data_IF_381626065409
#
_entry.id   IF_381626065409
#
_cell.length_a   1.000
_cell.length_b   1.000
_cell.length_c   1.000
_cell.angle_alpha   90.00
_cell.angle_beta   90.00
_cell.angle_gamma   90.00
#
_symmetry.space_group_name_H-M   'P 1'
#
loop_
_entity.id
_entity.type
_entity.pdbx_description
1 polymer ?
#
# COMPACT_ATOMS: atom_id res chain seq x y z
N UNK A 1 -58.81 -34.10 -26.77
CA UNK A 1 -57.51 -35.02 -26.98
C UNK A 1 -56.61 -33.92 -25.56
N UNK A 2 -55.83 -34.30 -24.72
CA UNK A 2 -55.39 -35.10 -23.61
C UNK A 2 -55.24 -33.34 -22.66
N UNK A 3 -55.79 -33.76 -21.17
CA UNK A 3 -55.00 -34.22 -20.39
C UNK A 3 -53.35 -33.11 -19.95
N UNK A 4 -53.35 -32.49 -18.75
CA UNK A 4 -53.65 -33.17 -17.42
C UNK A 4 -53.28 -31.76 -16.46
N UNK A 5 -54.26 -31.49 -15.36
CA UNK A 5 -53.36 -30.87 -14.28
C UNK A 5 -52.02 -31.34 -13.74
N UNK A 6 -51.67 -30.07 -12.85
CA UNK A 6 -51.67 -29.38 -11.59
C UNK A 6 -50.83 -28.96 -10.59
N UNK A 7 -50.48 -27.40 -10.19
CA UNK A 7 -49.99 -27.68 -8.53
C UNK A 7 -49.88 -28.33 -7.83
N UNK A 8 -48.77 -28.01 -6.53
CA UNK A 8 -48.25 -28.40 -5.65
C UNK A 8 -47.65 -27.35 -4.66
N UNK A 9 -48.23 -26.93 -3.29
CA UNK A 9 -47.84 -26.30 -2.40
C UNK A 9 -47.99 -27.36 -1.23
N UNK A 10 -46.58 -27.04 -0.44
CA UNK A 10 -46.93 -27.24 1.24
C UNK A 10 -45.34 -27.90 1.68
N UNK A 11 -45.11 -27.16 2.29
CA UNK A 11 -43.59 -27.37 2.96
C UNK A 11 -43.48 -28.01 4.40
N UNK A 12 -42.41 -28.56 4.75
CA UNK A 12 -42.11 -28.63 6.46
C UNK A 12 -40.87 -28.46 6.75
N UNK A 13 -40.40 -27.76 7.29
CA UNK A 13 -38.84 -27.43 8.03
C UNK A 13 -38.28 -28.77 8.90
N UNK A 14 -37.41 -28.82 9.01
CA UNK A 14 -36.27 -29.20 10.35
C UNK A 14 -34.85 -28.84 9.90
N UNK A 15 -34.13 -28.19 10.44
CA UNK A 15 -32.61 -28.34 11.64
C UNK A 15 -31.53 -28.87 10.69
N UNK A 16 -30.08 -28.09 10.82
CA UNK A 16 -28.92 -27.71 11.70
C UNK A 16 -28.96 -29.18 12.41
N UNK A 17 -27.19 -30.02 11.43
CA UNK A 17 -25.96 -30.05 12.15
C UNK A 17 -25.21 -29.61 11.18
N UNK A 18 -24.19 -28.82 10.77
CA UNK A 18 -23.13 -28.42 10.35
C UNK A 18 -21.68 -28.78 11.23
N UNK A 19 -20.98 -29.61 11.50
CA UNK A 19 -19.77 -29.94 12.26
C UNK A 19 -18.79 -29.05 11.90
N UNK A 20 -18.56 -27.95 12.17
CA UNK A 20 -17.02 -27.43 12.29
C UNK A 20 -15.64 -27.82 12.77
N UNK A 21 -15.49 -28.40 11.96
CA UNK A 21 -13.91 -28.98 12.24
C UNK A 21 -12.82 -28.17 11.48
N UNK A 22 -12.74 -27.59 13.15
CA UNK A 22 -11.07 -26.56 12.95
C UNK A 22 -10.13 -27.88 13.79
N UNK A 23 -9.13 -27.85 13.55
CA UNK A 23 -8.13 -29.11 14.06
C UNK A 23 -7.63 -28.32 15.19
N UNK A 24 -7.61 -28.92 16.54
CA UNK A 24 -6.61 -28.11 17.30
C UNK A 24 -5.38 -29.11 17.67
N UNK A 25 -4.51 -28.13 17.24
CA UNK A 25 -3.10 -27.94 17.22
C UNK A 25 -2.59 -28.76 18.29
N UNK A 26 -1.92 -29.97 18.33
CA UNK A 26 -1.13 -30.42 19.50
C UNK A 26 -0.07 -29.40 19.89
N UNK A 27 0.24 -29.66 20.97
CA UNK A 27 1.05 -28.90 21.96
C UNK A 27 2.17 -28.53 21.49
N UNK A 28 3.09 -29.64 21.06
CA UNK A 28 4.30 -29.85 20.45
C UNK A 28 4.48 -29.37 19.19
N UNK A 29 3.65 -28.37 18.36
CA UNK A 29 3.57 -27.75 17.44
C UNK A 29 3.54 -26.19 17.91
N UNK A 30 2.52 -25.89 18.49
CA UNK A 30 2.64 -24.65 19.69
C UNK A 30 3.94 -23.99 20.30
N UNK A 31 4.94 -25.37 20.69
CA UNK A 31 6.34 -25.50 21.06
C UNK A 31 7.47 -24.87 20.21
N UNK A 32 6.94 -25.51 18.79
CA UNK A 32 8.03 -25.05 17.69
C UNK A 32 7.94 -23.80 17.07
N UNK A 33 6.23 -23.55 17.22
CA UNK A 33 5.91 -22.25 16.94
C UNK A 33 6.19 -21.14 17.43
N UNK A 34 6.26 -21.22 19.06
CA UNK A 34 7.25 -20.25 20.00
C UNK A 34 8.55 -20.17 19.51
N UNK A 35 9.35 -20.93 19.44
CA UNK A 35 11.17 -21.00 19.26
C UNK A 35 11.47 -20.24 17.79
N UNK A 36 9.95 -20.38 16.83
CA UNK A 36 10.26 -19.67 15.49
C UNK A 36 10.33 -18.06 15.68
N UNK A 37 8.86 -17.85 16.19
CA UNK A 37 8.59 -16.71 16.74
C UNK A 37 9.34 -15.97 17.33
N UNK A 38 10.68 -16.35 18.54
CA UNK A 38 11.71 -15.73 19.20
C UNK A 38 12.73 -15.36 18.16
N UNK A 39 13.11 -16.30 17.08
CA UNK A 39 14.30 -15.88 16.55
C UNK A 39 13.95 -15.05 15.16
N UNK A 40 11.95 -15.12 14.60
CA UNK A 40 12.57 -13.74 13.52
C UNK A 40 12.20 -12.40 14.53
N UNK A 41 12.10 -12.40 15.47
CA UNK A 41 11.68 -11.14 16.09
C UNK A 41 13.02 -10.91 16.67
N UNK A 42 13.88 -11.93 17.62
CA UNK A 42 15.72 -11.53 17.50
C UNK A 42 16.47 -11.42 16.45
N UNK A 43 16.06 -11.62 15.58
CA UNK A 43 17.30 -11.39 13.87
C UNK A 43 16.84 -10.04 13.87
N UNK A 44 15.08 -9.61 13.70
CA UNK A 44 15.02 -8.47 13.61
C UNK A 44 15.19 -6.83 14.71
N UNK A 45 15.06 -7.33 15.65
CA UNK A 45 15.42 -6.15 16.74
C UNK A 45 17.34 -6.25 16.40
N UNK A 46 18.00 -6.68 16.11
CA UNK A 46 19.47 -6.78 16.35
C UNK A 46 19.86 -5.95 15.26
N UNK A 47 19.26 -6.09 13.87
CA UNK A 47 18.95 -4.80 13.09
C UNK A 47 18.71 -3.05 12.63
N UNK A 48 17.36 -3.43 13.79
CA UNK A 48 16.56 -1.95 14.05
C UNK A 48 17.08 -1.00 15.28
N UNK A 49 18.09 -1.67 15.80
CA UNK A 49 18.85 -0.57 16.92
C UNK A 49 19.62 0.59 16.03
N UNK A 50 19.46 1.83 15.94
CA UNK A 50 20.77 2.81 15.34
C UNK A 50 21.37 2.69 17.07
N UNK A 51 22.76 2.36 17.00
CA UNK A 51 23.99 2.13 18.02
C UNK A 51 24.20 3.94 18.16
N UNK A 52 23.67 3.82 19.20
CA UNK A 52 23.66 5.41 19.92
C UNK A 52 24.69 4.55 21.23
N UNK A 53 25.86 4.68 21.28
CA UNK A 53 26.41 4.90 22.30
C UNK A 53 28.04 5.52 22.17
N UNK A 54 28.23 6.61 22.24
CA UNK A 54 29.22 7.34 22.81
C UNK A 54 30.41 7.26 22.58
N UNK A 55 31.37 8.00 22.21
CA UNK A 55 32.67 8.29 22.18
C UNK A 55 33.15 8.03 23.84
N UNK A 56 34.64 7.59 23.31
CA UNK A 56 35.46 7.95 24.42
C UNK A 56 36.16 6.72 25.37
N UNK A 57 36.76 6.12 25.08
CA UNK A 57 38.43 6.11 25.85
C UNK A 57 40.06 5.40 25.48
N UNK A 58 40.40 6.30 25.74
CA UNK A 58 41.95 5.79 24.51
C UNK A 58 42.37 4.63 25.35
N UNK A 59 43.39 3.83 24.47
CA UNK A 59 44.29 2.80 24.06
C UNK A 59 44.55 2.61 23.21
N UNK A 60 46.10 2.86 23.18
CA UNK A 60 47.30 2.90 22.31
C UNK A 60 46.90 1.57 22.03
N UNK A 61 47.37 0.96 21.01
CA UNK A 61 48.24 -0.21 20.58
C UNK A 61 48.78 -0.35 19.29
N UNK A 62 49.55 0.40 19.21
CA UNK A 62 50.69 0.00 17.98
C UNK A 62 50.72 -1.20 17.47
N UNK A 63 50.81 -1.73 16.19
CA UNK A 63 51.30 -3.07 15.63
C UNK A 63 51.28 -2.87 14.48
N UNK A 64 52.27 -2.31 14.00
CA UNK A 64 52.64 -2.68 12.46
C UNK A 64 52.70 -3.70 11.93
N UNK A 65 52.04 -4.46 10.94
CA UNK A 65 52.47 -5.64 10.11
C UNK A 65 51.67 -5.17 8.46
N UNK A 66 52.76 -5.08 7.72
CA UNK A 66 52.57 -5.06 6.32
C UNK A 66 52.18 -6.38 5.70
N UNK A 67 51.30 -6.09 4.83
CA UNK A 67 50.68 -7.59 3.70
C UNK A 67 50.08 -6.49 2.75
N UNK A 68 50.72 -6.45 1.33
CA UNK A 68 50.22 -6.68 0.14
C UNK A 68 48.86 -6.02 -0.58
N UNK A 69 49.50 -4.75 -0.94
CA UNK A 69 48.14 -4.19 -2.27
C UNK A 69 47.88 -5.08 -3.22
N UNK A 70 46.79 -5.79 -2.72
CA UNK A 70 45.62 -6.01 -4.08
C UNK A 70 45.08 -5.32 -4.76
N UNK A 71 45.09 -4.70 -5.49
CA UNK A 71 43.95 -3.75 -5.77
C UNK A 71 42.87 -4.13 -6.38
N UNK A 72 42.04 -4.79 -5.86
CA UNK A 72 40.72 -5.54 -6.56
C UNK A 72 39.75 -4.33 -6.76
N UNK A 73 39.46 -3.76 -7.77
CA UNK A 73 38.89 -2.88 -8.31
C UNK A 73 37.56 -3.54 -7.52
N UNK A 74 36.24 -2.69 -7.01
CA UNK A 74 35.51 -2.70 -6.14
C UNK A 74 34.76 -2.41 -7.37
N UNK A 75 34.18 -3.26 -8.09
CA UNK A 75 33.08 -3.15 -9.02
C UNK A 75 32.03 -2.82 -8.70
N UNK A 76 31.22 -1.63 -8.00
CA UNK A 76 30.17 -1.47 -7.62
C UNK A 76 29.29 -1.51 -8.60
N UNK A 77 28.23 -2.41 -8.77
CA UNK A 77 27.12 -3.45 -9.51
C UNK A 77 26.68 -2.17 -10.12
N UNK A 78 26.73 -2.20 -11.22
CA UNK A 78 25.79 -0.78 -11.91
C UNK A 78 24.61 -0.53 -11.55
N UNK A 79 24.46 0.78 -10.87
CA UNK A 79 23.44 0.85 -10.58
C UNK A 79 22.21 0.44 -11.70
N UNK A 80 21.07 0.21 -10.59
CA UNK A 80 20.21 -0.22 -11.74
C UNK A 80 19.20 0.81 -12.19
N UNK A 81 19.93 1.10 -13.47
CA UNK A 81 19.03 1.80 -14.37
C UNK A 81 18.00 2.40 -14.11
N UNK A 82 17.09 2.62 -13.29
CA UNK A 82 15.87 3.06 -13.38
C UNK A 82 15.72 3.66 -14.85
N UNK A 83 14.32 3.59 -15.42
CA UNK A 83 14.01 4.02 -16.80
C UNK A 83 13.77 5.69 -16.82
N UNK A 84 14.68 6.46 -17.72
CA UNK A 84 14.46 7.37 -17.91
C UNK A 84 13.60 8.23 -18.38
N UNK A 85 12.46 7.16 -18.49
CA UNK A 85 11.16 8.13 -18.63
C UNK A 85 10.86 8.41 -17.24
N UNK A 86 9.74 9.46 -16.92
CA UNK A 86 8.79 9.54 -15.63
C UNK A 86 8.02 8.26 -15.25
N UNK A 87 7.69 8.01 -14.37
CA UNK A 87 7.05 7.16 -13.54
C UNK A 87 5.90 7.69 -13.64
N UNK A 88 4.75 6.50 -14.11
CA UNK A 88 3.44 6.70 -14.41
C UNK A 88 2.51 7.29 -13.21
N UNK A 89 2.91 7.25 -11.92
CA UNK A 89 2.22 7.68 -11.31
C UNK A 89 2.17 9.49 -10.90
N UNK A 90 3.01 9.90 -11.67
CA UNK A 90 3.50 11.37 -11.90
C UNK A 90 2.48 11.87 -13.23
N UNK A 91 1.96 11.31 -13.63
CA UNK A 91 0.88 11.46 -14.84
C UNK A 91 0.22 10.15 -14.99
N UNK A 92 -0.74 9.59 -13.94
CA UNK A 92 -1.40 8.61 -14.04
C UNK A 92 -2.03 8.94 -15.31
N UNK A 93 -3.17 9.63 -16.33
CA UNK A 93 -4.45 9.94 -16.75
C UNK A 93 -3.39 10.34 -18.09
N UNK A 94 -2.03 10.13 -18.25
CA UNK A 94 -1.40 10.83 -19.52
C UNK A 94 -1.55 12.09 -20.24
N UNK A 95 -2.56 12.82 -19.55
CA UNK A 95 -2.85 14.68 -19.75
C UNK A 95 -1.59 15.16 -20.08
N UNK A 96 -1.48 15.73 -21.11
CA UNK A 96 -0.15 16.38 -21.86
C UNK A 96 -0.13 17.73 -20.43
N UNK A 97 0.90 17.83 -20.48
CA UNK A 97 1.26 19.40 -19.26
C UNK A 97 1.47 20.52 -20.12
N UNK A 98 1.31 21.06 -21.11
CA UNK A 98 1.61 21.94 -22.43
C UNK A 98 0.03 22.34 -21.95
N UNK A 99 -0.43 23.81 -21.41
CA UNK A 99 -1.38 24.40 -20.95
C UNK A 99 -2.14 24.78 -22.65
N UNK A 100 -1.46 25.18 -23.76
CA UNK A 100 -1.77 25.28 -25.11
C UNK A 100 -2.66 23.91 -25.54
N UNK A 101 -2.34 22.78 -25.26
CA UNK A 101 -2.40 21.40 -25.74
C UNK A 101 -4.05 21.00 -24.88
N UNK A 102 -4.00 21.43 -23.95
CA UNK A 102 -5.62 21.60 -22.82
C UNK A 102 -6.93 22.52 -23.02
N UNK A 103 -6.04 24.02 -23.99
CA UNK A 103 -7.23 24.71 -24.51
C UNK A 103 -8.10 24.61 -25.33
N UNK A 104 -7.29 23.32 -26.55
CA UNK A 104 -8.09 23.10 -27.80
C UNK A 104 -8.99 21.52 -27.36
N UNK A 105 -9.12 21.26 -26.05
CA UNK A 105 -9.86 20.34 -25.43
C UNK A 105 -11.43 20.72 -25.11
N UNK A 106 -10.62 22.10 -24.50
CA UNK A 106 -12.09 22.95 -23.93
C UNK A 106 -12.92 23.43 -24.35
N UNK A 107 -12.68 23.93 -25.81
CA UNK A 107 -13.11 25.19 -27.00
C UNK A 107 -14.80 24.73 -27.87
N UNK A 108 -15.13 23.41 -27.32
CA UNK A 108 -16.27 22.70 -28.28
C UNK A 108 -17.33 22.18 -27.62
N UNK A 109 -17.45 22.14 -26.50
CA UNK A 109 -18.60 21.75 -25.56
C UNK A 109 -19.28 21.87 -24.90
N UNK A 110 -20.59 22.71 -24.79
CA UNK A 110 -21.10 23.42 -24.07
C UNK A 110 -21.22 21.97 -22.35
N UNK A 111 -20.41 21.34 -21.93
CA UNK A 111 -20.59 20.93 -20.36
C UNK A 111 -20.12 21.75 -19.33
N UNK A 112 -21.49 21.64 -18.89
CA UNK A 112 -21.47 22.32 -17.44
C UNK A 112 -20.23 21.43 -16.95
N UNK A 113 -19.55 22.43 -15.97
CA UNK A 113 -18.29 22.09 -15.20
C UNK A 113 -18.85 20.87 -13.98
N UNK A 114 -18.61 19.84 -13.52
CA UNK A 114 -18.69 19.09 -12.43
C UNK A 114 -19.02 19.94 -11.22
N UNK A 115 -19.80 19.46 -10.48
CA UNK A 115 -19.99 19.70 -9.00
C UNK A 115 -19.19 18.73 -8.01
N UNK A 116 -18.60 19.64 -7.27
CA UNK A 116 -17.86 19.09 -5.54
C UNK A 116 -18.41 17.95 -5.60
N UNK A 117 -19.95 17.50 -5.66
CA UNK A 117 -20.52 16.30 -5.49
C UNK A 117 -20.18 14.83 -6.28
N UNK A 118 -20.00 15.80 -7.85
CA UNK A 118 -20.14 14.71 -8.56
C UNK A 118 -18.20 14.20 -8.75
N UNK A 119 -17.36 15.38 -8.50
CA UNK A 119 -15.73 15.03 -8.81
C UNK A 119 -15.86 13.95 -7.51
N UNK A 120 -15.94 14.50 -6.43
CA UNK A 120 -15.89 13.37 -4.65
C UNK A 120 -16.66 11.92 -5.08
N UNK A 121 -17.92 12.20 -5.66
CA UNK A 121 -18.49 10.81 -6.15
C UNK A 121 -17.73 9.98 -7.06
N UNK A 122 -17.05 10.41 -8.19
CA UNK A 122 -15.94 9.64 -8.55
C UNK A 122 -14.91 9.06 -8.05
N UNK A 123 -13.98 9.97 -7.63
CA UNK A 123 -12.81 9.10 -6.62
C UNK A 123 -13.45 8.31 -5.77
N UNK A 124 -14.38 8.49 -4.79
CA UNK A 124 -15.05 7.95 -3.68
C UNK A 124 -15.34 6.25 -4.53
N UNK A 125 -15.67 6.34 -5.54
CA UNK A 125 -16.28 5.09 -6.47
C UNK A 125 -15.16 4.27 -6.58
N UNK A 126 -13.71 4.82 -7.19
CA UNK A 126 -12.78 4.57 -7.51
C UNK A 126 -11.97 3.83 -5.90
N UNK A 127 -11.86 4.56 -5.71
CA UNK A 127 -11.51 4.14 -3.66
C UNK A 127 -12.11 2.94 -3.00
N UNK A 128 -13.55 3.14 -3.62
CA UNK A 128 -14.27 1.95 -3.13
C UNK A 128 -14.13 0.65 -4.27
N UNK A 129 -13.84 0.54 -5.21
CA UNK A 129 -12.92 -0.68 -5.85
C UNK A 129 -11.48 -1.00 -5.86
N UNK A 130 -10.89 0.06 -4.74
CA UNK A 130 -9.29 -0.30 -4.44
C UNK A 130 -9.88 -1.22 -3.20
N UNK A 131 -10.91 -0.69 -2.34
CA UNK A 131 -10.72 -1.22 -1.39
C UNK A 131 -10.91 -3.02 -1.33
N UNK A 132 -12.45 -3.03 -2.12
CA UNK A 132 -12.89 -4.49 -2.54
C UNK A 132 -12.05 -5.14 -2.71
N UNK A 133 -11.09 -4.78 -3.67
CA UNK A 133 -9.95 -5.25 -4.57
C UNK A 133 -8.89 -6.40 -3.51
N UNK A 134 -8.55 -5.33 -2.53
CA UNK A 134 -7.57 -5.15 -1.43
C UNK A 134 -8.39 -6.43 -0.45
N UNK A 135 -9.32 -6.09 -0.31
CA UNK A 135 -10.25 -7.12 0.95
C UNK A 135 -10.06 -8.56 0.34
N UNK A 136 -10.31 -9.03 -1.14
CA UNK A 136 -10.87 -10.17 -1.62
C UNK A 136 -8.84 -10.39 -2.02
N UNK A 137 -7.65 -9.80 -2.12
CA UNK A 137 -6.21 -10.51 -2.25
C UNK A 137 -5.60 -10.67 -1.17
N UNK A 138 -6.19 -9.51 0.35
CA UNK A 138 -5.38 -9.78 1.85
C UNK A 138 -5.20 -11.12 2.41
N UNK A 139 -6.29 -11.76 2.32
CA UNK A 139 -5.94 -13.26 3.46
C UNK A 139 -5.17 -14.26 2.76
N UNK A 140 -5.08 -14.00 0.80
CA UNK A 140 -4.71 -14.83 0.35
C UNK A 140 -3.28 -14.74 0.59
N UNK A 141 -2.87 -13.34 -0.02
CA UNK A 141 -1.38 -13.24 0.33
C UNK A 141 -0.69 -13.11 1.57
N UNK A 142 -1.62 -12.79 3.19
CA UNK A 142 -0.60 -13.07 3.74
C UNK A 142 -0.36 -14.84 4.55
N UNK A 143 -1.73 -15.21 4.29
CA UNK A 143 -1.72 -16.71 4.19
C UNK A 143 -0.50 -17.45 3.23
N UNK A 144 -0.22 -16.84 2.01
CA UNK A 144 0.69 -18.04 1.39
C UNK A 144 1.94 -17.45 1.17
N UNK A 145 2.10 -15.89 1.70
CA UNK A 145 3.63 -15.21 2.25
C UNK A 145 3.73 -15.63 3.43
N UNK A 146 3.07 -15.58 4.35
CA UNK A 146 3.94 -15.61 5.90
C UNK A 146 3.18 -17.28 6.76
N UNK A 147 2.12 -18.04 6.40
CA UNK A 147 1.86 -18.83 6.98
C UNK A 147 1.03 -18.86 8.13
N UNK A 148 0.12 -17.66 7.98
CA UNK A 148 -0.62 -17.27 9.29
C UNK A 148 -1.69 -17.07 8.72
N UNK A 149 -2.99 -16.79 9.77
CA UNK A 149 -4.18 -15.60 9.43
C UNK A 149 -3.89 -14.13 9.07
N UNK A 150 -4.91 -13.45 8.30
CA UNK A 150 -4.67 -11.55 8.75
C UNK A 150 -4.81 -11.20 9.63
N UNK A 151 -5.64 -11.43 10.70
CA UNK A 151 -5.83 -10.71 11.73
C UNK A 151 -4.35 -11.16 13.13
N UNK A 152 -3.81 -11.93 12.78
CA UNK A 152 -2.59 -12.90 13.51
C UNK A 152 -1.50 -11.96 13.14
N UNK A 153 -1.49 -11.88 11.61
CA UNK A 153 0.07 -11.25 11.30
C UNK A 153 -0.08 -9.91 11.38
N UNK A 154 -1.48 -8.98 10.76
CA UNK A 154 -1.36 -7.97 11.00
C UNK A 154 -1.03 -7.48 12.83
N UNK A 155 -1.68 -7.86 13.93
CA UNK A 155 -1.56 -7.79 15.14
C UNK A 155 -0.05 -7.93 15.44
N UNK A 156 0.63 -8.45 15.37
CA UNK A 156 2.10 -9.13 14.90
C UNK A 156 2.80 -7.71 14.70
N UNK A 157 2.41 -7.31 13.48
CA UNK A 157 3.09 -6.01 12.57
C UNK A 157 2.75 -4.45 12.59
N UNK A 158 1.44 -4.52 13.23
CA UNK A 158 1.14 -3.06 13.37
C UNK A 158 1.71 -1.71 13.84
N UNK A 159 2.73 -2.07 14.43
CA UNK A 159 3.54 -1.00 15.39
C UNK A 159 4.96 -0.78 14.19
N UNK A 160 4.95 -2.01 12.78
CA UNK A 160 6.09 -1.78 12.18
C UNK A 160 5.65 -0.71 11.03
N UNK A 161 6.14 0.87 11.24
CA UNK A 161 6.21 1.31 9.56
C UNK A 161 7.91 1.80 9.15
N UNK A 162 7.58 2.53 7.93
CA UNK A 162 9.12 2.45 7.24
C UNK A 162 8.41 4.28 7.28
N UNK A 163 9.56 5.42 7.61
CA UNK A 163 9.38 6.98 7.66
C UNK A 163 9.19 7.62 6.15
N UNK A 164 9.57 6.95 5.24
CA UNK A 164 9.03 7.17 4.04
C UNK A 164 7.51 7.27 3.53
N UNK A 165 7.00 6.36 4.00
CA UNK A 165 5.71 6.52 4.02
C UNK A 165 4.84 7.34 4.64
N UNK A 166 3.44 7.79 4.29
CA UNK A 166 2.93 8.69 4.96
C UNK A 166 2.42 8.18 6.58
N UNK A 167 2.72 9.07 7.49
CA UNK A 167 3.07 9.08 8.92
C UNK A 167 1.46 9.09 9.57
N UNK A 168 1.54 8.68 10.79
CA UNK A 168 0.41 8.62 11.52
C UNK A 168 0.17 10.57 11.53
N UNK A 169 0.61 11.31 11.51
CA UNK A 169 0.33 12.18 11.31
C UNK A 169 -0.22 12.91 10.27
N UNK A 170 0.07 12.16 9.16
CA UNK A 170 -0.45 12.81 7.74
C UNK A 170 -1.62 11.79 7.73
N UNK A 171 -2.01 10.09 8.29
CA UNK A 171 -3.06 9.36 8.10
C UNK A 171 -3.27 9.33 9.67
N UNK A 172 -4.39 10.04 10.58
CA UNK A 172 -4.05 9.25 11.87
C UNK A 172 -5.04 8.49 12.46
N UNK A 173 -4.73 7.05 12.18
CA UNK A 173 -5.99 6.26 12.21
C UNK A 173 -4.54 4.56 11.84
N UNK A 174 -5.19 3.49 12.71
CA UNK A 174 -4.36 2.16 11.82
C UNK A 174 -5.62 1.93 11.07
N UNK A 175 -4.94 0.44 10.20
CA UNK A 175 -6.14 -0.30 9.58
C UNK A 175 -7.36 -1.06 10.24
N UNK A 176 -8.60 -0.70 9.70
CA UNK A 176 -9.83 -1.16 10.47
C UNK A 176 -10.32 -0.11 11.83
N UNK A 177 -9.32 0.84 11.62
CA UNK A 177 -10.12 1.84 12.49
C UNK A 177 -10.82 3.06 11.96
N UNK A 178 -11.45 3.51 12.63
CA UNK A 178 -12.43 5.10 12.03
C UNK A 178 -11.40 5.70 12.07
N UNK A 179 -11.20 6.80 11.17
CA UNK A 179 -10.57 8.11 11.13
C UNK A 179 -11.48 9.34 12.19
N UNK A 180 -10.11 9.57 12.80
CA UNK A 180 -10.79 10.60 13.95
C UNK A 180 -11.83 11.83 13.92
N UNK A 181 -12.64 12.07 14.42
CA UNK A 181 -13.84 13.03 13.88
C UNK A 181 -13.45 14.27 13.91
N UNK A 182 -12.17 14.59 14.96
CA UNK A 182 -11.89 15.72 14.79
C UNK A 182 -10.87 16.28 13.87
N UNK A 183 -10.01 15.19 13.33
CA UNK A 183 -9.47 15.49 12.17
C UNK A 183 -10.78 15.37 10.74
N UNK A 184 -11.21 14.61 10.99
CA UNK A 184 -12.01 14.85 9.87
C UNK A 184 -12.98 16.03 9.22
N UNK A 185 -13.23 16.99 10.70
CA UNK A 185 -13.87 18.10 10.54
C UNK A 185 -13.17 19.25 10.31
N UNK A 186 -11.67 19.10 10.55
CA UNK A 186 -10.42 20.03 9.67
C UNK A 186 -10.66 19.68 8.55
N UNK A 187 -10.90 18.78 7.46
CA UNK A 187 -10.86 18.89 6.31
C UNK A 187 -10.67 19.80 5.41
N UNK A 188 -10.43 19.95 4.29
CA UNK A 188 -11.02 20.66 3.08
C UNK A 188 -10.59 19.95 1.50
N UNK A 189 -11.49 20.31 1.03
CA UNK A 189 -11.48 19.39 -0.14
C UNK A 189 -10.25 19.47 -1.00
N UNK A 190 -9.69 20.68 -1.36
CA UNK A 190 -7.88 21.17 -1.93
C UNK A 190 -7.35 20.62 -1.06
N UNK A 191 -7.61 20.84 0.27
CA UNK A 191 -6.22 20.41 1.12
C UNK A 191 -6.15 18.67 1.40
N UNK A 192 -7.15 17.98 0.95
CA UNK A 192 -7.45 16.49 1.11
C UNK A 192 -7.36 16.17 0.14
N UNK A 193 -7.43 16.32 -1.29
CA UNK A 193 -7.17 16.15 -2.78
C UNK A 193 -5.87 16.41 -2.75
N UNK A 194 -5.24 17.11 -2.20
CA UNK A 194 -3.58 17.13 -2.93
C UNK A 194 -2.69 16.07 -1.97
N UNK A 195 -3.07 16.00 -0.48
CA UNK A 195 -2.23 15.15 0.49
C UNK A 195 -2.57 13.64 -0.04
N UNK A 196 -3.91 13.51 -0.74
CA UNK A 196 -4.40 11.98 -0.92
C UNK A 196 -4.13 11.54 -2.34
N UNK A 197 -3.47 12.47 -2.92
CA UNK A 197 -2.86 12.47 -4.35
C UNK A 197 -1.11 11.62 -4.22
N UNK A 198 -0.49 12.39 -3.27
CA UNK A 198 0.31 12.80 -3.06
C UNK A 198 1.32 11.34 -1.58
N UNK A 199 0.18 10.90 -1.07
CA UNK A 199 0.18 9.81 -0.85
C UNK A 199 -0.15 8.34 -1.38
N UNK A 200 -1.00 8.70 -2.87
CA UNK A 200 -1.23 7.49 -3.35
C UNK A 200 0.19 7.55 -4.47
N UNK A 201 0.99 8.29 -4.76
CA UNK A 201 2.18 8.69 -5.32
C UNK A 201 3.19 7.88 -4.81
N UNK A 202 3.03 8.10 -3.24
CA UNK A 202 4.38 7.37 -2.41
C UNK A 202 4.21 5.85 -2.07
N UNK A 203 2.82 5.85 -1.58
CA UNK A 203 2.47 4.27 -2.19
C UNK A 203 2.54 3.36 -3.63
N UNK A 204 2.77 4.22 -5.08
CA UNK A 204 2.73 3.74 -5.89
C UNK A 204 4.09 3.43 -6.28
N UNK A 205 5.19 3.95 -5.47
CA UNK A 205 6.99 4.03 -5.27
C UNK A 205 6.70 2.32 -5.10
N UNK A 206 6.19 1.94 -3.68
CA UNK A 206 5.90 0.82 -2.92
C UNK A 206 6.01 0.02 -4.11
N UNK A 207 3.97 -0.38 -4.32
CA UNK A 207 4.12 -1.12 -5.24
C UNK A 207 4.88 -1.06 -6.25
N UNK A 208 5.19 -0.57 -7.32
CA UNK A 208 6.75 -0.35 -8.14
C UNK A 208 7.79 -1.44 -7.97
N UNK A 209 8.45 -1.06 -6.76
CA UNK A 209 9.25 -2.22 -5.78
C UNK A 209 8.18 -3.50 -6.13
N UNK A 210 7.36 -4.10 -5.11
CA UNK A 210 6.67 -5.16 -4.73
C UNK A 210 6.86 -5.83 -6.09
N UNK A 211 6.13 -5.27 -7.05
CA UNK A 211 6.21 -5.73 -8.36
C UNK A 211 7.47 -5.98 -9.00
N UNK A 212 8.54 -5.42 -8.56
CA UNK A 212 9.80 -5.73 -9.23
C UNK A 212 10.38 -7.15 -8.33
N UNK A 213 10.23 -7.38 -7.29
CA UNK A 213 10.34 -7.90 -6.36
C UNK A 213 9.69 -9.56 -6.67
N UNK A 214 8.37 -9.50 -7.03
CA UNK A 214 7.56 -10.51 -7.24
C UNK A 214 8.16 -11.33 -8.70
N UNK A 215 8.21 -9.83 -10.18
CA UNK A 215 9.00 -10.60 -11.02
C UNK A 215 10.39 -10.92 -11.12
N UNK A 216 11.32 -10.53 -10.33
CA UNK A 216 12.73 -10.84 -10.22
C UNK A 216 12.75 -12.23 -9.12
N UNK A 217 12.05 -12.36 -8.44
CA UNK A 217 12.10 -13.69 -7.38
C UNK A 217 11.04 -14.79 -7.75
N UNK A 218 10.30 -14.27 -8.71
CA UNK A 218 9.00 -15.63 -9.24
C UNK A 218 7.98 -15.80 -8.25
N UNK A 219 7.55 -14.53 -7.86
CA UNK A 219 6.59 -14.69 -6.37
C UNK A 219 5.52 -14.57 -6.97
N UNK A 220 4.48 -15.12 -6.36
CA UNK A 220 2.64 -15.40 -6.71
C UNK A 220 1.95 -14.91 -6.37
N UNK A 221 2.21 -13.61 -6.67
CA UNK A 221 1.23 -12.38 -6.23
C UNK A 221 1.78 -11.42 -7.31
N UNK A 222 2.34 -11.58 -8.25
CA UNK A 222 2.68 -10.86 -9.48
C UNK A 222 1.30 -10.11 -9.99
N UNK A 223 0.39 -10.89 -10.60
CA UNK A 223 -0.57 -10.95 -11.41
C UNK A 223 -1.35 -9.85 -10.28
N UNK A 224 -1.64 -10.19 -9.24
CA UNK A 224 -2.33 -9.41 -8.12
C UNK A 224 -1.83 -8.25 -7.67
N UNK A 225 -0.88 -7.83 -7.38
CA UNK A 225 -0.17 -6.72 -7.52
C UNK A 225 -0.43 -5.74 -8.68
N UNK A 226 0.16 -6.05 -9.60
CA UNK A 226 -0.27 -5.40 -11.03
C UNK A 226 -1.32 -5.25 -11.28
N UNK A 227 -2.26 -5.93 -10.56
CA UNK A 227 -3.92 -5.19 -10.69
C UNK A 227 -3.94 -4.39 -9.70
N UNK A 228 -3.77 -4.67 -8.75
CA UNK A 228 -3.91 -3.43 -7.24
C UNK A 228 -3.04 -2.00 -8.12
N UNK A 229 -1.60 -2.11 -8.73
CA UNK A 229 -0.89 -0.97 -9.09
C UNK A 229 -2.15 -0.39 -10.07
N UNK A 230 -2.54 -1.29 -11.19
CA UNK A 230 -3.72 -0.70 -12.09
C UNK A 230 -4.58 0.29 -11.84
N UNK A 231 -5.58 -0.30 -10.21
CA UNK A 231 -6.61 0.23 -9.55
C UNK A 231 -6.22 1.31 -8.85
N UNK A 232 -5.08 1.63 -8.36
CA UNK A 232 -4.17 2.81 -7.85
C UNK A 232 -4.08 4.22 -8.51
N UNK A 233 -3.50 3.39 -9.77
CA UNK A 233 -3.54 4.67 -10.98
C UNK A 233 -4.66 4.98 -11.32
N UNK A 234 -5.73 4.52 -11.69
CA UNK A 234 -7.27 4.70 -12.31
C UNK A 234 -7.96 5.52 -11.14
N UNK A 235 -7.30 5.31 -9.24
CA UNK A 235 -7.99 5.99 -8.44
C UNK A 235 -7.03 7.50 -8.75
N UNK A 236 -5.67 7.28 -8.77
CA UNK A 236 -4.43 8.44 -9.08
C UNK A 236 -5.43 9.54 -10.40
N UNK A 237 -5.73 8.85 -11.49
CA UNK A 237 -6.14 9.55 -12.13
C UNK A 237 -7.47 10.47 -12.14
N UNK A 238 -8.62 9.76 -11.32
CA UNK A 238 -9.61 10.46 -11.04
C UNK A 238 -9.15 11.16 -10.36
N UNK A 239 -8.29 11.53 -9.28
CA UNK A 239 -7.88 12.71 -8.18
C UNK A 239 -7.23 14.12 -9.29
N UNK A 240 -6.36 13.45 -10.12
CA UNK A 240 -5.78 14.45 -11.45
C UNK A 240 -6.81 15.20 -12.01
N UNK A 241 -7.45 14.50 -12.33
CA UNK A 241 -8.93 15.29 -13.57
C UNK A 241 -9.85 15.77 -12.37
N UNK A 242 -10.14 15.37 -10.98
CA UNK A 242 -10.91 16.47 -10.48
C UNK A 242 -10.41 17.59 -9.74
N UNK A 243 -8.80 17.92 -9.38
CA UNK A 243 -8.13 18.79 -9.41
C UNK A 243 -7.94 19.35 -10.11
N UNK A 244 -7.84 18.75 -11.69
CA UNK A 244 -7.59 20.11 -12.88
C UNK A 244 -9.22 20.61 -12.96
N UNK A 245 -10.20 19.78 -13.14
CA UNK A 245 -11.19 20.49 -12.95
C UNK A 245 -11.73 21.46 -11.98
N UNK A 246 -11.42 21.78 -11.25
CA UNK A 246 -11.20 22.53 -9.81
C UNK A 246 -10.10 23.51 -10.08
N UNK A 247 -9.18 23.32 -10.93
CA UNK A 247 -8.20 24.30 -10.82
C UNK A 247 -7.27 24.39 -9.65
N UNK A 248 -7.32 23.04 -9.08
CA UNK A 248 -6.17 22.86 -7.37
C UNK A 248 -4.81 22.52 -8.59
N UNK A 249 -3.92 22.71 -8.43
CA UNK A 249 -2.58 22.39 -8.70
C UNK A 249 -1.83 21.26 -7.14
N UNK A 250 -1.58 20.22 -8.04
CA UNK A 250 -1.11 19.35 -7.39
C UNK A 250 0.21 19.89 -6.23
N UNK A 251 0.34 19.16 -5.30
CA UNK A 251 1.69 18.50 -5.06
C UNK A 251 2.67 18.36 -5.71
N UNK A 252 3.90 18.96 -5.37
CA UNK A 252 5.04 18.27 -6.06
C UNK A 252 5.58 16.90 -6.73
N UNK A 253 5.77 16.26 -7.76
CA UNK A 253 5.58 15.05 -7.69
C UNK A 253 6.17 14.01 -6.73
N UNK A 254 6.27 13.20 -6.27
CA UNK A 254 6.59 11.97 -5.81
C UNK A 254 7.93 11.30 -6.41
N UNK A 255 9.06 11.68 -5.98
CA UNK A 255 9.95 11.15 -6.70
C UNK A 255 10.40 9.70 -6.48
N UNK A 256 11.14 8.65 -7.37
CA UNK A 256 11.27 7.10 -6.89
C UNK A 256 12.14 7.21 -5.60
N UNK A 257 13.18 7.87 -5.35
CA UNK A 257 14.19 8.12 -4.59
C UNK A 257 13.29 8.65 -3.25
N UNK A 258 12.27 8.87 -2.89
CA UNK A 258 11.58 9.06 -1.54
C UNK A 258 11.60 7.22 -0.68
N UNK A 259 11.88 6.16 -1.52
CA UNK A 259 12.26 4.89 -1.02
C UNK A 259 14.00 4.75 -1.39
N UNK A 260 14.24 4.96 -0.44
CA UNK A 260 16.41 4.65 -0.33
C UNK A 260 16.41 3.70 -0.85
N UNK A 261 17.63 2.79 -1.55
CA UNK A 261 18.28 1.89 -2.04
C UNK A 261 18.71 0.94 -0.84
N UNK A 262 18.63 1.10 0.12
CA UNK A 262 18.29 0.07 1.37
C UNK A 262 17.25 -0.66 1.45
N UNK A 263 15.89 0.41 1.42
CA UNK A 263 15.12 -0.33 1.54
C UNK A 263 13.98 -1.19 -0.29
N UNK A 264 15.15 -0.73 -1.16
CA UNK A 264 14.96 -1.81 -2.76
C UNK A 264 15.75 -3.01 -2.83
N UNK A 265 16.83 -2.89 -2.46
CA UNK A 265 17.86 -3.99 -2.45
C UNK A 265 18.02 -4.27 -1.01
N UNK A 266 17.08 -5.49 -0.96
CA UNK A 266 16.85 -6.13 0.28
C UNK A 266 17.26 -7.40 -0.35
N UNK A 267 18.40 -8.28 0.08
CA UNK A 267 18.80 -9.75 -0.49
C UNK A 267 17.93 -10.78 0.48
N UNK A 268 17.60 -10.61 1.72
CA UNK A 268 16.97 -11.17 2.64
C UNK A 268 15.24 -11.60 2.21
N UNK A 269 14.73 -12.80 1.86
CA UNK A 269 13.11 -12.68 1.26
C UNK A 269 12.06 -12.13 2.10
N UNK A 270 12.91 -12.65 3.77
CA UNK A 270 11.88 -12.71 4.86
C UNK A 270 11.69 -11.20 4.90
N UNK A 271 12.71 -10.32 4.75
CA UNK A 271 12.49 -8.96 4.88
C UNK A 271 11.76 -8.11 3.75
N UNK A 272 11.87 -8.90 2.69
CA UNK A 272 11.28 -8.31 1.36
C UNK A 272 10.07 -8.56 1.60
N UNK A 273 8.90 -9.49 2.59
CA UNK A 273 8.11 -9.73 2.61
C UNK A 273 7.83 -9.30 2.94
N UNK A 274 8.21 -8.95 4.22
CA UNK A 274 7.73 -8.32 5.53
C UNK A 274 7.53 -6.40 5.01
N UNK A 275 8.36 -5.77 4.09
CA UNK A 275 8.51 -4.66 3.64
C UNK A 275 7.51 -4.52 2.57
N UNK A 276 7.05 -5.28 2.02
CA UNK A 276 6.19 -5.45 0.73
C UNK A 276 4.63 -5.88 1.49
N UNK A 277 4.47 -6.57 2.59
CA UNK A 277 3.83 -6.23 3.58
C UNK A 277 3.64 -4.82 4.24
N UNK A 278 4.28 -4.42 5.02
CA UNK A 278 4.16 -2.84 5.40
C UNK A 278 3.31 -2.19 4.04
N UNK A 279 4.40 -1.78 2.93
CA UNK A 279 3.54 -1.18 1.87
C UNK A 279 2.52 -1.47 1.73
N UNK A 280 1.90 -2.64 1.76
CA UNK A 280 0.20 -3.15 0.94
C UNK A 280 -0.70 -2.82 2.33
N UNK A 281 -0.18 -2.70 3.67
CA UNK A 281 -0.95 -2.46 4.79
C UNK A 281 -1.29 -0.90 5.14
N UNK A 282 -0.47 -0.03 4.43
CA UNK A 282 -0.37 1.43 4.89
C UNK A 282 -1.12 1.93 3.71
N UNK A 283 -0.60 1.06 2.29
CA UNK A 283 -2.27 1.62 1.83
C UNK A 283 -3.53 0.79 1.67
N UNK A 284 -3.63 -0.21 2.12
CA UNK A 284 -4.95 -0.27 2.34
C UNK A 284 -5.72 0.53 3.72
N UNK A 285 -5.11 1.11 4.80
CA UNK A 285 -4.94 1.86 5.75
C UNK A 285 -5.48 3.64 4.84
N UNK A 286 -4.52 3.71 4.03
CA UNK A 286 -4.63 4.89 2.97
C UNK A 286 -5.84 5.00 2.31
N UNK A 287 -6.53 4.11 1.57
CA UNK A 287 -7.60 3.65 1.29
C UNK A 287 -8.25 4.25 1.84
N UNK A 288 -8.78 3.31 3.17
CA UNK A 288 -9.86 3.19 4.49
C UNK A 288 -10.10 5.09 4.48
N UNK A 289 -8.87 5.48 4.80
CA UNK A 289 -8.50 6.95 5.45
C UNK A 289 -9.18 7.76 4.41
N UNK A 290 -9.20 7.82 2.90
CA UNK A 290 -9.29 8.32 1.62
C UNK A 290 -10.98 8.59 1.55
N UNK A 291 -11.66 7.00 1.77
CA UNK A 291 -12.91 6.70 1.80
C UNK A 291 -13.43 7.60 2.87
N UNK A 292 -12.83 7.23 3.95
CA UNK A 292 -13.73 8.47 5.24
C UNK A 292 -13.42 10.10 5.21
N UNK A 293 -12.60 10.44 4.90
CA UNK A 293 -12.46 11.70 4.15
C UNK A 293 -13.08 12.38 2.80
N UNK A 294 -13.70 11.36 2.28
CA UNK A 294 -14.24 11.64 0.86
C UNK A 294 -16.26 11.41 1.20
N UNK A 295 -16.19 10.49 2.14
CA UNK A 295 -17.82 10.77 2.96
C UNK A 295 -18.20 11.73 3.76
N UNK A 296 -16.85 12.18 3.89
CA UNK A 296 -17.36 13.12 5.52
C UNK A 296 -17.06 14.22 4.08
N UNK A 297 -16.02 14.71 3.15
CA UNK A 297 -16.77 16.28 1.88
C UNK A 297 -17.96 15.98 1.67
N UNK A 298 -18.63 15.03 1.57
CA UNK A 298 -19.55 14.75 0.50
C UNK A 298 -21.14 15.02 1.59
N UNK A 299 -20.82 14.92 2.88
CA UNK A 299 -22.47 14.78 3.93
C UNK A 299 -22.19 15.65 4.75
N UNK A 300 -20.87 16.73 4.95
CA UNK A 300 -20.01 16.77 6.05
C UNK A 300 -19.74 18.56 5.67
N UNK A 301 -20.52 19.06 4.58
CA UNK A 301 -20.23 20.77 4.52
C UNK A 301 -20.61 21.35 5.50
N UNK A 302 -20.07 22.38 5.42
CA UNK A 302 -21.01 23.61 6.71
C UNK A 302 -22.51 23.74 7.40
#
# INVERSE_FOLDING_TARGET
>A
MALLSGNCEHGDSHQDESVSYYPQLLPSEARKQRVVRERHKASFIKSWLPELRAKSSQRLCLALLLFVLDPRPSMAAPVRSYSSKPPRWTNPCGIPSDPSLIHDMREEHDIDPSTDAEILTKILQQAKRVRLYMEEVRERYVFETFNLDFDTHHQLWKDSRTDWLPSHSKIPKELGEVTPQEHLRGLQMQGFMKAVYEYFQQYSVGLEQFILDQAMYGGPHQESIQTLETQVMQLLCELQVGMMEKGIRPNPDVPRDVMSEEFRDIEDESQRNLRDWIIFRDLNNAVEYSIDGLNHLLHGGP
#
